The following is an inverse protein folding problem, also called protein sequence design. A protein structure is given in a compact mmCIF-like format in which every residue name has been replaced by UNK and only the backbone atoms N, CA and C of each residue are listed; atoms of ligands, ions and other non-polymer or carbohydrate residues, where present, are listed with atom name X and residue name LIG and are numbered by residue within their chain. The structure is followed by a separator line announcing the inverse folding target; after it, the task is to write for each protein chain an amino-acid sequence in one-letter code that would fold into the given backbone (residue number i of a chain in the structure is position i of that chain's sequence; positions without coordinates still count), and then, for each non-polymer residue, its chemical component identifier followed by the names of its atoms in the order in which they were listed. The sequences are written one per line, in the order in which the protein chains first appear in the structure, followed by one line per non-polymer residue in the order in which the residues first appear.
data_IF_560479904157
#
_entry.id   IF_560479904157
#
_cell.length_a   1.000
_cell.length_b   1.000
_cell.length_c   1.000
_cell.angle_alpha   90.00
_cell.angle_beta   90.00
_cell.angle_gamma   90.00
#
_symmetry.space_group_name_H-M   'P 1'
#
loop_
_entity.id
_entity.type
_entity.pdbx_description
1 polymer ?
#
# COMPACT_ATOMS: atom_id res chain seq x y z
N UNK A 1 -71.39 -4.61 16.74
CA UNK A 1 -70.30 -4.90 17.28
C UNK A 1 -68.79 -5.13 15.96
N UNK A 2 -69.33 -4.96 14.47
CA UNK A 2 -68.42 -5.17 13.17
C UNK A 2 -67.31 -3.88 13.27
N UNK A 3 -67.78 -2.69 13.42
CA UNK A 3 -66.85 -1.41 13.76
C UNK A 3 -65.93 -1.40 14.62
N UNK A 4 -66.25 -2.19 15.51
CA UNK A 4 -65.25 -2.31 16.92
C UNK A 4 -63.94 -3.27 16.68
N UNK A 5 -64.01 -4.39 16.26
CA UNK A 5 -62.96 -5.11 15.90
C UNK A 5 -62.42 -4.96 14.55
N UNK A 6 -63.10 -3.69 13.45
CA UNK A 6 -61.89 -3.20 12.13
C UNK A 6 -60.76 -2.27 13.69
N UNK A 7 -61.32 -1.24 14.16
CA UNK A 7 -60.34 -0.54 14.75
C UNK A 7 -59.19 -0.84 15.92
N UNK A 8 -60.18 -2.23 16.17
CA UNK A 8 -58.47 -2.38 16.83
C UNK A 8 -57.38 -3.55 16.15
N UNK A 9 -57.95 -3.81 15.11
CA UNK A 9 -56.87 -4.53 14.33
C UNK A 9 -56.33 -3.37 13.71
N UNK A 10 -56.75 -2.14 12.91
CA UNK A 10 -55.85 -1.25 12.34
C UNK A 10 -54.85 -0.50 13.95
N UNK A 11 -55.37 -0.13 15.04
CA UNK A 11 -54.73 0.30 15.74
C UNK A 11 -53.45 -0.86 16.41
N UNK A 12 -54.10 -2.05 16.02
CA UNK A 12 -53.04 -3.72 16.67
C UNK A 12 -51.47 -3.22 15.55
N UNK A 13 -51.85 -3.26 14.22
CA UNK A 13 -51.18 -2.81 12.91
C UNK A 13 -50.49 -1.49 12.79
N UNK A 14 -51.18 -1.06 13.59
CA UNK A 14 -50.33 0.99 13.70
C UNK A 14 -48.88 0.87 14.61
N UNK A 15 -49.25 -0.14 15.79
CA UNK A 15 -48.49 -0.38 16.41
C UNK A 15 -47.32 -1.08 15.92
N UNK A 16 -47.38 -2.52 15.52
CA UNK A 16 -46.60 -3.01 15.07
C UNK A 16 -45.47 -2.36 13.81
N UNK A 17 -45.81 -1.41 12.99
CA UNK A 17 -45.89 -0.37 12.21
C UNK A 17 -44.11 0.47 12.73
N UNK A 18 -45.12 1.11 14.32
CA UNK A 18 -43.69 1.72 14.81
C UNK A 18 -42.72 1.22 15.93
N UNK A 19 -43.17 -0.43 15.60
CA UNK A 19 -42.25 -0.49 16.57
C UNK A 19 -40.70 -1.40 15.80
N UNK A 20 -41.24 -1.68 14.84
CA UNK A 20 -40.24 -1.98 13.45
C UNK A 20 -38.97 -1.04 13.34
N UNK A 21 -39.18 0.37 13.50
CA UNK A 21 -38.22 1.32 13.36
C UNK A 21 -37.34 1.59 15.06
N UNK A 22 -37.53 0.72 15.86
CA UNK A 22 -36.41 1.04 17.19
C UNK A 22 -34.89 0.42 16.06
N UNK A 23 -34.48 1.40 16.15
CA UNK A 23 -32.23 1.26 15.91
C UNK A 23 -32.27 -0.01 17.27
N UNK A 24 -32.32 -0.72 16.77
CA UNK A 24 -31.47 -1.55 17.41
C UNK A 24 -30.51 -1.06 17.90
N UNK A 25 -29.67 -0.82 18.37
CA UNK A 25 -28.64 -0.22 19.43
C UNK A 25 -27.87 -1.40 18.69
N UNK A 26 -27.07 -0.72 17.31
CA UNK A 26 -25.99 -1.27 16.89
C UNK A 26 -24.90 -1.24 17.93
N UNK A 27 -24.03 -1.99 18.43
CA UNK A 27 -22.82 -1.65 19.49
C UNK A 27 -22.23 -0.86 18.77
N UNK A 28 -22.39 0.31 19.37
CA UNK A 28 -21.38 1.89 19.15
C UNK A 28 -20.46 1.33 18.81
N UNK A 29 -20.01 1.33 17.50
CA UNK A 29 -17.90 1.33 17.70
C UNK A 29 -17.75 2.36 18.36
N UNK A 30 -16.65 1.44 19.57
CA UNK A 30 -16.47 2.29 20.48
C UNK A 30 -15.92 3.51 20.35
N UNK A 31 -16.09 4.58 20.97
CA UNK A 31 -15.84 5.91 20.19
C UNK A 31 -14.50 6.07 19.78
N UNK A 32 -14.34 6.73 18.26
CA UNK A 32 -12.87 6.03 18.02
C UNK A 32 -11.35 7.15 18.60
N UNK A 33 -10.67 6.73 19.25
CA UNK A 33 -10.10 7.35 20.14
C UNK A 33 -10.01 8.99 19.29
N UNK A 34 -10.33 10.04 20.25
CA UNK A 34 -9.89 11.46 19.56
C UNK A 34 -8.20 11.51 19.84
N UNK A 35 -7.65 12.10 19.01
CA UNK A 35 -6.16 12.23 19.04
C UNK A 35 -6.02 13.08 20.21
N UNK A 36 -6.48 13.36 20.96
CA UNK A 36 -5.82 14.11 22.14
C UNK A 36 -5.88 13.06 23.36
N UNK A 37 -6.45 11.78 23.47
CA UNK A 37 -6.24 10.92 24.42
C UNK A 37 -5.00 10.27 24.53
N UNK A 38 -3.92 10.48 25.61
CA UNK A 38 -2.56 9.90 25.52
C UNK A 38 -2.50 8.46 26.33
N UNK A 39 -3.80 8.03 26.18
CA UNK A 39 -4.11 6.29 26.57
C UNK A 39 -4.74 5.33 25.35
N UNK A 40 -5.01 6.03 24.24
CA UNK A 40 -5.19 5.77 22.81
C UNK A 40 -4.07 5.78 21.72
N UNK A 41 -3.86 4.44 21.25
CA UNK A 41 -2.81 4.57 20.76
C UNK A 41 -3.28 5.61 18.88
N UNK A 42 -1.80 6.36 18.77
CA UNK A 42 -2.86 7.36 17.74
C UNK A 42 -2.69 6.43 16.72
N UNK A 43 -2.68 5.72 16.28
CA UNK A 43 -3.18 4.78 14.97
C UNK A 43 -3.84 3.94 15.52
N UNK A 44 -5.04 3.42 13.95
CA UNK A 44 -5.83 2.19 14.38
C UNK A 44 -5.05 0.83 14.65
N UNK A 45 -5.71 0.03 15.50
CA UNK A 45 -4.69 -1.35 15.43
C UNK A 45 -5.40 -1.87 14.37
N UNK A 46 -4.56 -3.09 14.15
CA UNK A 46 -4.72 -3.76 13.12
C UNK A 46 -3.39 -3.74 12.20
N UNK A 47 -3.44 -4.61 10.79
CA UNK A 47 -2.40 -5.52 10.18
C UNK A 47 -2.02 -4.18 9.47
N UNK A 48 -2.90 -3.32 8.82
CA UNK A 48 -3.05 -2.74 7.86
C UNK A 48 -2.25 -0.94 8.17
N UNK A 49 -1.20 -0.56 8.11
CA UNK A 49 -0.55 0.67 8.73
C UNK A 49 -0.82 1.57 7.57
N UNK A 50 -0.90 1.41 6.25
CA UNK A 50 -0.82 2.65 5.24
C UNK A 50 -1.67 2.27 3.86
N UNK A 51 -2.92 2.69 3.36
CA UNK A 51 -3.27 2.28 2.14
C UNK A 51 -3.85 3.73 1.73
N UNK A 52 -3.59 3.78 0.40
CA UNK A 52 -3.97 5.12 -0.70
C UNK A 52 -4.26 3.93 -1.93
N UNK A 53 -5.55 4.34 -2.25
CA UNK A 53 -6.45 3.90 -3.43
C UNK A 53 -6.12 4.87 -4.91
N UNK A 54 -5.26 6.65 -4.23
CA UNK A 54 -5.16 7.28 -5.76
C UNK A 54 -6.44 7.74 -6.47
N UNK A 55 -7.52 7.59 -5.62
CA UNK A 55 -8.74 7.65 -6.04
C UNK A 55 -9.21 9.31 -6.31
N UNK A 56 -8.34 9.83 -5.63
CA UNK A 56 -8.74 11.14 -5.68
C UNK A 56 -7.81 11.84 -6.43
N UNK A 57 -7.94 13.18 -7.12
CA UNK A 57 -7.21 13.75 -7.63
C UNK A 57 -6.17 14.89 -6.68
N UNK A 58 -5.09 16.07 -7.13
CA UNK A 58 -3.93 16.50 -6.49
C UNK A 58 -4.61 17.40 -5.52
N UNK A 59 -5.97 17.95 -5.20
CA UNK A 59 -6.55 18.81 -4.76
C UNK A 59 -7.52 17.92 -3.93
N UNK A 60 -7.98 16.93 -4.12
CA UNK A 60 -8.62 15.69 -3.54
C UNK A 60 -7.74 15.28 -2.03
N UNK A 61 -8.07 15.75 -0.85
CA UNK A 61 -7.25 15.27 -0.16
C UNK A 61 -7.96 14.05 0.93
N UNK A 62 -9.37 13.48 0.46
CA UNK A 62 -9.47 11.88 0.69
C UNK A 62 -8.96 11.12 0.38
N UNK A 63 -7.69 10.79 0.77
CA UNK A 63 -7.05 9.34 0.64
C UNK A 63 -8.19 8.44 1.56
N UNK A 64 -8.62 7.17 0.60
CA UNK A 64 -9.56 6.30 1.65
C UNK A 64 -8.66 5.95 2.22
N UNK A 65 -9.11 5.79 3.41
CA UNK A 65 -8.75 5.03 4.74
C UNK A 65 -9.20 3.65 4.56
N UNK A 66 -8.79 2.47 4.48
CA UNK A 66 -9.65 1.47 4.96
C UNK A 66 -9.73 0.70 6.06
N UNK A 67 -10.48 0.41 6.81
CA UNK A 67 -10.34 -0.33 7.90
C UNK A 67 -9.93 0.27 8.71
N UNK A 68 -10.57 1.38 9.30
CA UNK A 68 -10.04 2.56 10.08
C UNK A 68 -8.43 3.17 10.10
N UNK A 69 -7.93 2.57 8.86
CA UNK A 69 -6.89 3.13 9.10
C UNK A 69 -6.36 4.78 8.55
N UNK A 70 -5.89 5.29 9.76
CA UNK A 70 -5.85 7.21 9.26
C UNK A 70 -5.53 7.40 8.42
N UNK A 71 -6.04 8.29 7.53
CA UNK A 71 -5.56 9.02 6.18
C UNK A 71 -4.48 9.92 6.48
N UNK A 72 -3.51 9.75 5.61
CA UNK A 72 -2.31 10.16 5.50
C UNK A 72 -2.32 10.66 4.06
N UNK A 73 -2.11 12.09 3.82
CA UNK A 73 -2.14 12.87 3.07
C UNK A 73 -0.98 13.09 2.31
N UNK A 74 -0.69 12.95 0.80
CA UNK A 74 0.30 13.31 -0.15
C UNK A 74 0.56 14.87 0.47
N UNK A 75 1.84 15.27 0.65
CA UNK A 75 2.17 16.70 1.23
C UNK A 75 2.06 18.00 -0.36
N UNK A 76 2.18 16.78 -1.56
CA UNK A 76 2.08 17.20 -3.34
C UNK A 76 1.99 16.31 -3.75
N UNK A 77 0.62 16.25 -4.57
CA UNK A 77 0.62 15.19 -5.45
C UNK A 77 0.74 15.54 -7.32
N UNK A 78 2.24 15.62 -7.33
CA UNK A 78 2.28 16.30 -8.70
C UNK A 78 2.02 15.61 -9.72
N UNK A 79 1.53 14.38 -9.74
CA UNK A 79 1.55 12.76 -11.07
C UNK A 79 0.27 12.91 -11.23
N UNK A 80 -0.65 12.79 -12.47
CA UNK A 80 -1.80 12.59 -13.47
C UNK A 80 -2.45 11.47 -12.62
N UNK A 81 -3.86 11.70 -12.73
CA UNK A 81 -4.73 10.74 -12.53
C UNK A 81 -4.92 9.71 -14.14
N UNK A 82 -5.09 8.35 -13.46
CA UNK A 82 -5.16 7.78 -14.82
C UNK A 82 -5.91 6.47 -14.41
N UNK A 83 -6.49 6.02 -15.12
CA UNK A 83 -7.09 4.45 -15.07
C UNK A 83 -6.76 3.44 -14.47
N UNK A 84 -7.21 2.84 -13.01
CA UNK A 84 -6.57 2.55 -12.11
C UNK A 84 -6.86 1.05 -12.42
N UNK A 85 -6.62 -0.09 -11.65
CA UNK A 85 -7.25 -1.71 -11.72
C UNK A 85 -8.64 -1.41 -11.04
N UNK A 86 -8.99 -0.50 -10.42
CA UNK A 86 -10.34 -0.30 -9.60
C UNK A 86 -10.57 1.36 -9.88
N UNK A 87 -11.27 1.74 -10.25
CA UNK A 87 -11.39 3.43 -10.11
C UNK A 87 -10.49 4.19 -10.73
N UNK A 88 -9.44 5.07 -9.96
CA UNK A 88 -8.53 5.64 -10.96
C UNK A 88 -7.03 5.03 -10.06
N UNK A 89 -6.11 5.39 -10.98
CA UNK A 89 -4.53 4.71 -10.38
C UNK A 89 -3.62 6.44 -10.41
N UNK A 90 -2.72 6.65 -10.32
CA UNK A 90 -1.60 7.43 -10.64
C UNK A 90 -0.71 7.38 -12.22
N UNK A 91 -0.53 8.12 -12.70
CA UNK A 91 0.43 8.18 -14.15
C UNK A 91 1.77 8.53 -13.61
N UNK A 92 3.21 8.07 -13.16
CA UNK A 92 4.43 8.61 -13.00
C UNK A 92 4.94 9.21 -14.89
N UNK A 93 5.44 10.50 -14.37
CA UNK A 93 6.38 11.29 -15.68
C UNK A 93 7.51 10.94 -15.53
N UNK A 94 8.40 10.21 -15.04
CA UNK A 94 9.42 9.67 -14.94
C UNK A 94 10.57 10.64 -14.63
N UNK A 95 9.79 12.01 -14.08
CA UNK A 95 10.38 13.42 -13.22
C UNK A 95 9.98 13.62 -11.68
N UNK A 96 9.12 13.04 -11.50
CA UNK A 96 8.13 13.60 -9.67
C UNK A 96 7.96 11.89 -9.57
N UNK A 97 7.45 12.07 -8.08
CA UNK A 97 6.66 11.37 -6.56
C UNK A 97 6.47 11.91 -5.75
N UNK A 98 5.42 11.07 -5.31
CA UNK A 98 4.58 11.37 -3.91
C UNK A 98 5.37 11.73 -3.28
N UNK A 99 5.24 12.45 -2.43
CA UNK A 99 5.49 12.58 -0.57
C UNK A 99 4.72 12.47 0.00
N UNK A 100 4.58 11.77 0.97
CA UNK A 100 4.17 11.19 1.99
C UNK A 100 4.58 11.81 3.17
N UNK A 101 4.09 12.75 4.06
CA UNK A 101 4.96 13.10 5.27
C UNK A 101 5.41 11.74 6.12
N UNK A 102 4.57 10.86 6.64
CA UNK A 102 4.59 9.26 7.21
C UNK A 102 4.33 8.49 6.40
N UNK A 103 4.41 7.16 7.13
CA UNK A 103 3.98 5.91 6.91
C UNK A 103 3.15 5.15 7.86
N UNK A 104 2.50 6.18 8.52
CA UNK A 104 1.65 5.80 9.98
C UNK A 104 2.73 5.47 10.63
N UNK A 105 2.29 4.20 11.62
CA UNK A 105 2.67 3.51 12.50
C UNK A 105 3.31 2.18 11.91
N UNK A 106 3.27 2.39 10.14
CA UNK A 106 4.34 1.31 9.47
C UNK A 106 5.81 0.80 10.21
N UNK A 107 5.97 2.11 10.88
CA UNK A 107 7.90 2.54 10.99
C UNK A 107 8.32 1.58 12.31
N UNK A 108 7.12 1.26 13.25
CA UNK A 108 7.10 0.86 14.23
C UNK A 108 6.84 -1.28 13.95
N UNK A 109 6.56 -1.48 12.85
CA UNK A 109 6.24 -3.11 12.16
C UNK A 109 7.89 -3.53 12.36
N UNK A 110 7.23 -4.82 12.86
CA UNK A 110 8.72 -5.64 13.17
C UNK A 110 8.82 -6.80 12.57
N UNK A 111 7.32 -7.14 11.91
CA UNK A 111 7.33 -7.81 10.48
C UNK A 111 6.55 -7.22 9.14
N UNK A 112 6.62 -7.47 7.80
CA UNK A 112 5.81 -5.88 6.95
C UNK A 112 5.21 -7.01 5.75
N UNK A 113 4.38 -6.40 5.48
CA UNK A 113 4.04 -6.53 3.97
C UNK A 113 3.71 -5.16 3.07
N UNK A 114 4.73 -4.67 1.88
CA UNK A 114 4.36 -3.99 0.96
C UNK A 114 3.46 -5.11 -0.72
N UNK A 115 2.75 -4.01 -0.91
CA UNK A 115 1.83 -4.34 -1.47
C UNK A 115 1.35 -2.78 -2.62
N UNK A 116 1.25 -3.38 -4.17
CA UNK A 116 0.69 -2.56 -4.96
C UNK A 116 0.44 -3.05 -6.62
N UNK A 117 -0.16 -2.15 -7.01
CA UNK A 117 -0.85 -2.70 -8.28
C UNK A 117 0.37 -1.95 -9.29
N UNK A 118 0.62 -2.57 -10.48
CA UNK A 118 1.43 -1.47 -11.70
C UNK A 118 0.76 -1.97 -12.87
N UNK A 119 1.66 -1.02 -13.82
CA UNK A 119 0.88 -1.48 -15.18
C UNK A 119 2.07 -0.75 -16.08
N UNK A 120 2.62 -1.25 -16.62
CA UNK A 120 4.22 -0.79 -17.07
C UNK A 120 4.36 -1.09 -18.47
N UNK A 121 4.96 -0.46 -19.44
CA UNK A 121 5.58 -0.81 -20.74
C UNK A 121 6.83 -0.45 -20.47
N UNK A 122 7.52 -1.25 -21.88
CA UNK A 122 9.07 -1.11 -21.53
C UNK A 122 9.53 -0.03 -21.82
N UNK A 123 10.50 0.46 -21.09
CA UNK A 123 11.09 2.12 -20.97
C UNK A 123 12.76 1.79 -20.70
N UNK A 124 13.86 2.26 -21.29
CA UNK A 124 15.37 1.87 -20.97
C UNK A 124 15.66 2.57 -19.58
N UNK A 125 14.70 3.26 -18.83
CA UNK A 125 15.19 3.98 -17.75
C UNK A 125 15.64 2.78 -16.62
N UNK A 126 16.51 3.17 -15.60
CA UNK A 126 16.29 2.57 -13.95
C UNK A 126 15.00 3.22 -13.28
N UNK A 127 14.17 2.84 -12.39
CA UNK A 127 13.02 3.17 -11.98
C UNK A 127 12.82 2.92 -10.49
N UNK A 128 12.77 3.87 -10.03
CA UNK A 128 12.27 3.29 -8.20
C UNK A 128 11.28 3.81 -8.22
N UNK A 129 10.27 2.53 -7.86
CA UNK A 129 8.75 2.62 -7.97
C UNK A 129 8.49 3.11 -6.26
N UNK A 130 9.03 2.51 -5.30
CA UNK A 130 8.71 3.40 -4.23
C UNK A 130 10.18 3.59 -3.03
N UNK A 131 10.14 4.47 -2.30
CA UNK A 131 10.85 4.48 -1.21
C UNK A 131 10.51 4.81 -0.07
N UNK A 132 11.16 3.97 1.18
CA UNK A 132 10.58 4.26 2.63
C UNK A 132 12.12 5.09 2.92
N UNK A 133 11.83 6.30 3.22
CA UNK A 133 12.94 7.31 3.53
C UNK A 133 13.33 7.00 4.35
N UNK A 134 14.64 7.14 5.23
CA UNK A 134 15.47 7.08 6.22
C UNK A 134 16.58 8.14 6.64
N UNK A 135 17.29 7.72 5.44
CA UNK A 135 17.91 9.46 5.06
C UNK A 135 17.96 9.65 3.71
N UNK A 136 19.19 10.45 3.28
CA UNK A 136 18.97 11.31 2.33
C UNK A 136 19.55 10.76 0.91
N UNK A 137 20.01 9.64 1.07
CA UNK A 137 20.57 9.22 -0.32
C UNK A 137 19.20 7.41 -0.63
N UNK A 138 19.10 7.05 -1.59
CA UNK A 138 18.16 6.12 -2.11
C UNK A 138 18.21 4.81 -1.74
N UNK A 139 19.44 4.13 -1.85
CA UNK A 139 19.61 2.60 -1.35
C UNK A 139 20.07 2.84 0.20
N UNK A 140 19.87 3.85 0.78
CA UNK A 140 20.35 3.88 2.46
C UNK A 140 18.56 4.26 3.23
N UNK A 141 17.46 4.08 2.21
CA UNK A 141 16.54 3.81 2.94
C UNK A 141 15.65 2.65 3.10
N UNK A 142 14.91 2.99 4.05
CA UNK A 142 14.77 1.48 4.99
C UNK A 142 14.31 0.57 4.19
N UNK A 143 13.31 0.67 2.55
CA UNK A 143 12.64 -0.11 1.79
C UNK A 143 12.73 0.68 0.68
N UNK A 144 12.81 -0.29 -0.91
CA UNK A 144 12.54 0.35 -1.76
C UNK A 144 12.50 -0.87 -2.48
N UNK A 145 12.17 -0.44 -3.80
CA UNK A 145 11.89 -0.83 -5.29
C UNK A 145 12.24 -0.76 -6.17
N UNK A 146 13.74 -0.93 -6.95
CA UNK A 146 14.29 -0.60 -8.20
C UNK A 146 14.42 -1.42 -8.85
N UNK A 147 13.94 -1.14 -10.58
CA UNK A 147 14.22 -1.89 -11.72
C UNK A 147 14.74 -1.13 -12.95
N UNK A 148 15.85 -2.31 -13.35
CA UNK A 148 16.28 -1.73 -14.19
C UNK A 148 16.35 -3.19 -15.24
N UNK A 149 16.77 -2.47 -16.84
CA UNK A 149 16.69 -3.66 -18.15
C UNK A 149 15.32 -3.91 -18.23
N UNK A 150 14.57 -3.33 -18.37
CA UNK A 150 13.24 -3.75 -18.38
C UNK A 150 13.08 -4.36 -19.84
N UNK A 151 12.30 -5.57 -20.09
CA UNK A 151 11.82 -6.60 -21.20
C UNK A 151 10.60 -6.63 -20.75
N UNK A 152 9.60 -6.92 -22.11
CA UNK A 152 7.92 -7.48 -21.46
C UNK A 152 7.80 -8.15 -21.06
N UNK A 153 8.72 -9.21 -20.61
CA UNK A 153 8.74 -10.75 -19.87
C UNK A 153 9.54 -10.63 -19.24
N UNK A 154 10.52 -9.98 -18.51
CA UNK A 154 12.01 -10.28 -17.65
C UNK A 154 12.77 -8.48 -17.47
N UNK A 155 12.90 -8.47 -16.35
CA UNK A 155 14.01 -7.10 -15.75
C UNK A 155 14.84 -7.42 -14.60
N UNK A 156 15.88 -6.83 -14.72
CA UNK A 156 16.61 -7.15 -13.30
C UNK A 156 15.70 -5.77 -12.50
N UNK A 157 15.73 -6.91 -11.17
CA UNK A 157 14.53 -6.44 -9.78
C UNK A 157 15.15 -6.60 -8.10
N UNK A 158 15.18 -5.53 -8.10
CA UNK A 158 15.70 -5.25 -6.53
C UNK A 158 14.60 -4.94 -5.80
N UNK A 159 14.86 -5.45 -4.85
CA UNK A 159 13.90 -5.03 -3.65
C UNK A 159 14.85 -4.69 -2.49
N UNK A 160 14.67 -3.75 -1.62
CA UNK A 160 15.79 -3.65 -0.98
C UNK A 160 15.24 -3.43 0.65
N UNK A 161 15.71 -4.35 2.12
CA UNK A 161 15.14 -3.75 3.02
C UNK A 161 16.35 -3.87 4.30
N UNK A 162 16.37 -3.07 5.31
CA UNK A 162 17.17 -2.40 6.03
C UNK A 162 18.65 -3.01 5.41
N UNK A 163 18.30 -1.93 4.02
CA UNK A 163 20.35 -2.76 3.87
C UNK A 163 20.20 -3.84 3.37
N UNK A 164 19.27 -4.79 3.52
CA UNK A 164 19.72 -6.14 2.56
C UNK A 164 18.75 -6.38 1.09
N UNK A 165 19.63 -6.87 0.31
CA UNK A 165 18.72 -7.03 -1.08
C UNK A 165 18.67 -8.02 -1.55
N UNK A 166 17.34 -8.44 -2.19
CA UNK A 166 17.06 -9.33 -2.82
C UNK A 166 17.57 -8.95 -4.44
N UNK A 167 17.81 -9.54 -5.29
CA UNK A 167 18.34 -8.95 -6.72
C UNK A 167 18.08 -10.32 -7.46
N UNK A 168 17.31 -9.64 -8.57
CA UNK A 168 17.15 -10.86 -9.93
C UNK A 168 17.89 -9.59 -10.52
N UNK A 169 19.17 -10.16 -10.64
CA UNK A 169 20.21 -9.56 -11.68
C UNK A 169 20.38 -10.41 -12.66
N UNK A 170 20.86 -9.27 -14.22
CA UNK A 170 21.37 -9.88 -15.39
C UNK A 170 19.34 -10.70 -15.99
N UNK A 171 18.40 -9.43 -15.90
CA UNK A 171 17.38 -9.63 -16.18
C UNK A 171 16.49 -11.15 -15.75
N UNK A 172 16.99 -11.49 -14.78
CA UNK A 172 16.73 -12.94 -14.03
C UNK A 172 14.76 -13.05 -13.50
N UNK A 173 14.42 -11.87 -12.93
CA UNK A 173 13.08 -12.09 -12.73
C UNK A 173 12.13 -11.68 -13.86
N UNK A 174 11.77 -13.27 -14.52
CA UNK A 174 11.47 -13.71 -15.53
C UNK A 174 9.80 -13.82 -15.56
N UNK A 175 9.05 -12.37 -15.66
CA UNK A 175 7.89 -11.99 -15.36
C UNK A 175 7.13 -10.73 -16.47
N UNK A 176 5.94 -10.89 -16.84
CA UNK A 176 5.81 -10.19 -18.18
C UNK A 176 5.36 -8.36 -17.58
N UNK A 177 6.10 -8.18 -16.20
CA UNK A 177 5.84 -6.57 -15.96
C UNK A 177 5.88 -5.51 -16.64
N UNK A 178 6.32 -6.01 -17.89
CA UNK A 178 6.49 -4.61 -18.58
C UNK A 178 5.10 -5.14 -19.80
N UNK A 179 4.18 -5.41 -19.95
CA UNK A 179 3.63 -6.16 -21.31
C UNK A 179 2.43 -5.12 -21.53
N UNK A 180 1.97 -4.03 -20.38
CA UNK A 180 1.02 -2.81 -20.64
C UNK A 180 -0.38 -3.61 -19.87
N UNK A 181 -0.29 -4.89 -19.51
CA UNK A 181 -1.12 -5.30 -18.11
C UNK A 181 -1.43 -4.54 -16.92
N UNK A 182 -2.37 -4.66 -15.89
CA UNK A 182 -2.15 -4.25 -14.68
C UNK A 182 -1.48 -5.95 -13.59
N UNK A 183 -0.22 -5.74 -12.78
CA UNK A 183 -0.12 -6.67 -12.34
C UNK A 183 0.18 -6.34 -10.62
N UNK A 184 -0.05 -7.59 -9.98
CA UNK A 184 -0.01 -7.04 -8.50
C UNK A 184 1.67 -7.67 -8.23
N UNK A 185 2.11 -6.51 -7.46
CA UNK A 185 3.72 -7.13 -6.85
C UNK A 185 3.27 -7.07 -5.24
N UNK A 186 3.90 -7.92 -4.57
CA UNK A 186 3.62 -7.83 -3.07
C UNK A 186 5.38 -8.54 -2.22
N UNK A 187 5.95 -7.83 -1.34
CA UNK A 187 7.16 -8.16 -0.52
C UNK A 187 6.29 -8.62 0.69
N UNK A 188 6.94 -9.88 1.34
CA UNK A 188 6.19 -10.45 3.01
C UNK A 188 7.56 -10.85 3.93
N UNK A 189 7.69 -10.10 4.82
CA UNK A 189 8.95 -10.19 5.44
C UNK A 189 8.24 -10.30 6.95
N UNK A 190 8.90 -11.96 7.58
CA UNK A 190 8.27 -12.27 9.00
C UNK A 190 9.60 -12.36 9.47
N UNK A 191 9.57 -11.47 10.65
CA UNK A 191 10.49 -11.60 11.88
C UNK A 191 11.03 -13.27 12.16
N UNK A 192 10.06 -13.97 12.44
CA UNK A 192 10.70 -15.27 13.16
C UNK A 192 10.94 -16.14 12.53
N UNK A 193 11.16 -16.54 10.62
CA UNK A 193 11.96 -16.97 9.93
C UNK A 193 13.21 -16.38 9.20
N UNK A 194 13.17 -14.75 9.60
CA UNK A 194 13.71 -13.50 8.50
C UNK A 194 13.74 -14.07 7.45
N UNK A 195 12.66 -14.29 6.45
CA UNK A 195 12.45 -14.91 5.20
C UNK A 195 11.72 -13.51 4.53
N UNK A 196 12.09 -12.55 3.13
CA UNK A 196 11.19 -12.26 2.52
C UNK A 196 11.11 -12.98 1.38
N UNK A 197 10.01 -12.78 1.02
CA UNK A 197 9.45 -13.58 -0.37
C UNK A 197 8.92 -12.20 -1.30
N UNK A 198 8.62 -12.57 -2.09
CA UNK A 198 8.41 -11.91 -3.69
C UNK A 198 7.22 -12.43 -4.11
N UNK A 199 6.10 -11.86 -4.19
CA UNK A 199 4.48 -12.13 -4.90
C UNK A 199 4.61 -11.37 -6.43
N UNK A 200 4.23 -11.94 -7.15
CA UNK A 200 3.82 -11.77 -8.81
C UNK A 200 2.63 -11.92 -8.93
N UNK A 201 1.38 -10.70 -9.18
CA UNK A 201 -0.44 -11.61 -9.39
C UNK A 201 -0.36 -12.76 -8.22
N UNK A 202 -0.30 -12.58 -7.14
CA UNK A 202 -0.67 -13.62 -6.08
C UNK A 202 0.07 -14.78 -6.03
N UNK A 203 1.06 -15.04 -6.92
CA UNK A 203 2.11 -16.32 -6.62
C UNK A 203 3.10 -15.75 -6.11
N UNK A 204 4.21 -16.51 -5.55
CA UNK A 204 5.25 -16.67 -4.87
C UNK A 204 6.33 -16.81 -6.08
N UNK A 205 7.75 -15.89 -6.18
CA UNK A 205 8.50 -16.15 -6.85
C UNK A 205 9.43 -16.41 -6.18
N UNK A 206 10.22 -17.54 -6.47
CA UNK A 206 11.40 -18.44 -5.40
C UNK A 206 12.50 -17.02 -5.88
N UNK A 207 13.02 -16.83 -5.07
CA UNK A 207 14.42 -15.65 -4.65
C UNK A 207 15.34 -16.06 -5.15
N UNK A 208 16.53 -15.06 -5.14
CA UNK A 208 17.47 -15.78 -6.37
C UNK A 208 18.25 -16.48 -5.01
N UNK A 209 19.26 -17.22 -5.12
CA UNK A 209 20.32 -18.02 -4.20
C UNK A 209 19.61 -18.29 -2.77
N UNK A 210 20.50 -17.86 -1.53
CA UNK A 210 19.77 -17.35 -0.78
C UNK A 210 19.38 -16.36 -0.14
N UNK A 211 19.10 -15.41 -0.75
CA UNK A 211 19.07 -13.99 -0.95
C UNK A 211 17.51 -13.60 -0.16
N UNK A 212 16.90 -14.46 0.06
CA UNK A 212 15.50 -14.34 0.82
C UNK A 212 15.66 -14.32 2.25
N UNK A 213 16.83 -15.20 2.72
CA UNK A 213 16.59 -15.29 4.31
C UNK A 213 17.75 -13.62 4.50
N UNK A 214 17.09 -13.38 4.91
CA UNK A 214 17.90 -11.86 5.73
C UNK A 214 18.40 -11.91 6.66
N UNK A 215 17.89 -12.77 7.37
CA UNK A 215 18.87 -12.92 8.96
C UNK A 215 18.62 -11.71 10.22
N UNK A 216 17.58 -10.76 9.45
CA UNK A 216 17.44 -9.47 10.11
C UNK A 216 16.25 -10.06 11.89
N UNK A 217 15.78 -10.82 11.94
CA UNK A 217 14.91 -10.99 13.30
C UNK A 217 13.74 -10.08 12.59
N UNK A 218 13.63 -9.43 13.98
CA UNK A 218 12.75 -7.58 14.14
C UNK A 218 13.23 -7.02 13.25
N UNK A 219 12.36 -6.43 12.44
CA UNK A 219 12.83 -5.29 11.74
C UNK A 219 13.33 -4.10 12.90
N UNK A 220 13.56 -2.99 12.27
CA UNK A 220 13.93 -1.89 12.76
C UNK A 220 13.29 -0.17 12.18
N UNK A 221 12.34 0.08 11.71
CA UNK A 221 12.40 0.93 10.59
C UNK A 221 12.08 2.62 11.24
N UNK A 222 12.14 2.43 12.74
CA UNK A 222 12.27 3.90 13.28
C UNK A 222 12.72 4.82 13.06
N UNK A 223 14.08 4.94 11.87
CA UNK A 223 14.39 6.18 11.71
C UNK A 223 13.76 6.09 10.15
N UNK A 224 12.51 5.35 9.53
CA UNK A 224 12.25 6.25 8.75
C UNK A 224 11.40 7.24 8.85
N UNK A 225 11.49 8.42 8.14
CA UNK A 225 10.56 9.88 8.12
C UNK A 225 9.56 9.55 6.75
N UNK A 226 9.32 9.61 5.56
CA UNK A 226 8.93 9.93 4.60
C UNK A 226 8.93 8.50 3.72
N UNK A 227 7.33 8.70 3.58
CA UNK A 227 7.33 7.44 2.66
C UNK A 227 6.96 8.36 0.91
N UNK A 228 8.36 8.28 0.18
CA UNK A 228 8.07 8.44 -1.20
C UNK A 228 7.29 7.38 -2.34
N UNK A 229 6.39 7.48 -3.03
CA UNK A 229 5.62 6.51 -4.23
C UNK A 229 5.79 6.89 -5.75
N UNK A 230 6.61 6.42 -6.20
CA UNK A 230 6.97 6.47 -7.74
C UNK A 230 8.19 7.38 -7.63
N UNK A 231 9.01 7.03 -6.71
CA UNK A 231 10.44 7.70 -7.02
C UNK A 231 11.31 7.82 -5.50
N UNK A 232 11.99 8.51 -4.97
CA UNK A 232 13.27 8.86 -4.00
C UNK A 232 13.01 10.06 -3.67
N UNK A 233 14.25 10.49 -2.77
CA UNK A 233 13.88 11.85 -2.24
C UNK A 233 14.41 12.88 -3.31
N UNK A 234 15.05 12.95 -4.39
CA UNK A 234 14.96 13.77 -6.02
C UNK A 234 13.87 13.96 -6.35
N UNK A 235 13.06 12.78 -6.48
CA UNK A 235 11.85 12.93 -7.32
C UNK A 235 10.73 13.81 -6.53
N UNK A 236 10.81 14.17 -4.94
CA UNK A 236 10.13 14.04 -3.86
C UNK A 236 10.44 15.65 -3.03
N UNK A 237 11.56 16.28 -3.77
CA UNK A 237 11.56 18.04 -3.47
C UNK A 237 12.15 17.39 -1.63
N UNK A 238 13.28 16.33 -1.48
CA UNK A 238 13.75 16.05 -0.21
C UNK A 238 15.09 16.05 -0.63
N UNK A 239 15.79 17.22 0.41
CA UNK A 239 17.26 17.05 -0.05
C UNK A 239 17.98 16.07 0.17
N UNK A 240 18.86 16.19 -0.65
CA UNK A 240 20.20 14.86 -0.61
C UNK A 240 20.83 14.67 -1.71
N UNK A 241 21.50 13.30 -2.01
CA UNK A 241 22.00 13.65 -3.29
C UNK A 241 21.00 13.26 -4.68
N UNK A 242 21.72 13.80 -5.90
CA UNK A 242 21.02 13.73 -6.65
C UNK A 242 21.53 12.22 -7.74
N UNK A 243 21.69 11.22 -7.85
CA UNK A 243 21.49 10.47 -8.73
C UNK A 243 20.85 10.42 -10.48
N UNK A 244 21.44 10.96 -11.48
CA UNK A 244 20.75 11.20 -12.60
C UNK A 244 20.47 9.80 -13.23
N UNK A 245 21.03 8.84 -12.90
CA UNK A 245 20.81 7.55 -14.06
C UNK A 245 19.30 6.98 -13.05
N UNK A 246 18.99 7.21 -12.54
CA UNK A 246 18.21 6.71 -11.45
C UNK A 246 16.62 7.91 -11.99
N UNK A 247 15.25 7.41 -12.58
CA UNK A 247 14.08 8.39 -12.72
C UNK A 247 13.23 8.00 -11.76
N UNK A 248 11.91 8.77 -11.77
CA UNK A 248 10.81 8.53 -10.96
C UNK A 248 10.10 7.37 -12.14
N UNK A 249 9.50 6.78 -11.53
CA UNK A 249 8.38 5.86 -12.24
C UNK A 249 7.72 6.11 -13.36
N UNK A 250 7.43 5.63 -14.67
CA UNK A 250 6.57 5.98 -15.54
C UNK A 250 5.29 5.51 -16.07
N UNK A 251 5.55 4.04 -15.12
CA UNK A 251 4.47 3.37 -15.01
C UNK A 251 3.22 4.21 -14.25
N UNK A 252 1.63 3.43 -14.20
CA UNK A 252 0.91 3.38 -13.62
C UNK A 252 0.59 2.78 -12.66
N UNK A 253 0.19 3.21 -11.24
CA UNK A 253 0.16 2.53 -9.71
C UNK A 253 -0.85 2.81 -9.58
N UNK A 254 -1.48 1.52 -8.27
CA UNK A 254 -2.91 1.75 -7.93
C UNK A 254 -2.98 0.41 -6.74
N UNK A 255 -3.69 1.14 -5.86
CA UNK A 255 -3.88 0.45 -4.38
C UNK A 255 -2.42 -0.01 -3.61
N UNK A 256 -1.68 0.98 -3.40
CA UNK A 256 -0.39 1.00 -2.38
C UNK A 256 -0.68 0.36 -1.00
N UNK A 257 -0.08 -0.32 -0.43
CA UNK A 257 -0.73 -0.75 1.11
C UNK A 257 0.68 -1.06 1.68
N UNK A 258 0.61 -0.85 3.00
CA UNK A 258 1.77 -1.30 3.89
C UNK A 258 1.28 -1.84 4.81
N UNK A 259 1.35 -3.22 5.16
CA UNK A 259 1.07 -3.79 6.02
C UNK A 259 1.93 -4.42 7.44
N UNK A 260 1.86 -3.83 8.73
CA UNK A 260 2.72 -4.51 9.78
C UNK A 260 2.70 -5.63 10.48
N UNK A 261 2.57 -6.53 9.41
CA UNK A 261 2.67 -8.20 9.54
C UNK A 261 3.21 -8.75 8.26
N UNK A 262 3.38 -9.81 8.34
CA UNK A 262 3.70 -10.47 6.85
C UNK A 262 2.29 -11.50 6.32
N UNK A 263 1.94 -11.00 5.38
CA UNK A 263 0.68 -11.75 5.08
C UNK A 263 0.92 -13.26 4.20
N UNK A 264 0.23 -14.02 4.67
CA UNK A 264 0.51 -15.51 4.12
C UNK A 264 0.02 -15.37 2.59
N UNK A 265 0.62 -16.20 1.86
CA UNK A 265 0.23 -16.36 0.66
C UNK A 265 -0.99 -16.58 0.04
N UNK A 266 -1.74 -16.92 0.41
CA UNK A 266 -3.40 -16.72 0.95
C UNK A 266 -3.83 -15.77 0.90
N UNK A 267 -3.44 -14.86 2.01
CA UNK A 267 -3.94 -13.48 1.86
C UNK A 267 -3.15 -12.60 0.81
N UNK A 268 -2.05 -12.98 -0.05
CA UNK A 268 -1.38 -12.58 -0.95
C UNK A 268 -2.39 -12.53 -2.02
N UNK A 269 -2.81 -13.89 -2.24
CA UNK A 269 -3.59 -14.32 -3.75
C UNK A 269 -4.74 -13.56 -2.96
N UNK A 270 -5.36 -13.12 -1.52
CA UNK A 270 -6.84 -12.50 -1.50
C UNK A 270 -6.80 -11.40 -1.87
N UNK A 271 -5.81 -10.64 -2.08
CA UNK A 271 -5.45 -9.35 -2.64
C UNK A 271 -5.46 -9.31 -4.23
N UNK A 272 -4.89 -9.66 -4.42
CA UNK A 272 -4.51 -9.77 -6.02
C UNK A 272 -5.98 -10.41 -6.88
N UNK A 273 -6.83 -11.39 -6.05
CA UNK A 273 -7.99 -11.24 -6.58
C UNK A 273 -9.08 -10.31 -6.37
N UNK A 274 -9.09 -10.04 -5.44
CA UNK A 274 -10.29 -8.93 -4.53
C UNK A 274 -10.46 -7.58 -5.42
N UNK A 275 -9.00 -7.30 -6.26
CA UNK A 275 -8.27 -6.32 -6.90
C UNK A 275 -9.26 -4.76 -6.02
N UNK A 276 -9.47 -4.51 -5.13
CA UNK A 276 -9.82 -3.77 -3.97
C UNK A 276 -8.51 -3.12 -2.95
#
# INVERSE_FOLDING_TARGET
MKNKIHFCLVLTALILVVSSCSKKDRPSLADYPKDADPHFPLYPGGPLKFYTAFNGTSTDKLMNAVDSVRANFPTNNPLASATGITGSGIKGDGVKAIKYPSANDFNLSTSCTISMWVNNTVNPNTELYFSLVSKDYWHESSAFLLVEHAAVDKCTFKFALQDHWVEYTNQSFTKPLFNGNWHHLAFTYDETTSLLKVYFDGVEVPTPGTSGNLGLGKLNLKSSTNLVVGGWNKHADISGPTDAWISAYTGKMDQFRLYGKALSASEVLALYNSKL
#
